data_IF_211068280890
#
_entry.id   IF_211068280890
#
_cell.length_a   1.000
_cell.length_b   1.000
_cell.length_c   1.000
_cell.angle_alpha   90.00
_cell.angle_beta   90.00
_cell.angle_gamma   90.00
#
_symmetry.space_group_name_H-M   'P 1'
#
loop_
_entity.id
_entity.type
_entity.pdbx_description
1 polymer ?
#
# COMPACT_ATOMS: atom_id res chain seq x y z
N UNK A 1 25.20 1.73 -42.41
CA UNK A 1 26.18 1.80 -41.00
C UNK A 1 24.84 2.01 -40.25
N UNK A 2 23.81 2.78 -40.06
CA UNK A 2 22.68 3.02 -39.08
C UNK A 2 21.93 2.30 -39.25
N UNK A 3 21.33 1.58 -40.39
CA UNK A 3 20.49 0.67 -40.26
C UNK A 3 21.05 -1.15 -39.98
N UNK A 4 22.60 -0.78 -40.39
CA UNK A 4 23.25 -2.49 -39.56
C UNK A 4 23.26 -2.18 -38.00
N UNK A 5 23.65 -0.99 -37.31
CA UNK A 5 23.09 -1.26 -35.92
C UNK A 5 22.28 -1.32 -35.45
N UNK A 6 20.95 -0.79 -35.79
CA UNK A 6 19.99 -1.20 -35.50
C UNK A 6 19.24 -2.68 -35.32
N UNK A 7 20.22 -3.25 -36.93
CA UNK A 7 19.98 -4.88 -36.97
C UNK A 7 20.47 -5.27 -35.71
N UNK A 8 21.77 -5.50 -35.49
CA UNK A 8 22.53 -5.57 -34.62
C UNK A 8 22.22 -5.67 -32.70
N UNK A 9 21.17 -4.60 -32.83
CA UNK A 9 20.61 -4.32 -31.30
C UNK A 9 19.45 -4.96 -31.35
N UNK A 10 18.42 -5.47 -32.60
CA UNK A 10 17.14 -5.85 -32.05
C UNK A 10 17.67 -7.66 -32.36
N UNK A 11 18.55 -8.51 -32.72
CA UNK A 11 19.41 -9.80 -32.57
C UNK A 11 19.57 -9.79 -31.17
N UNK A 12 19.96 -8.69 -30.27
CA UNK A 12 20.67 -8.62 -29.37
C UNK A 12 19.83 -8.63 -28.08
N UNK A 13 18.53 -8.64 -28.58
CA UNK A 13 16.94 -8.41 -27.12
C UNK A 13 16.49 -9.98 -27.55
N UNK A 14 16.37 -10.69 -28.91
CA UNK A 14 15.97 -11.64 -28.65
C UNK A 14 16.77 -13.09 -28.14
N UNK A 15 17.91 -12.60 -27.94
CA UNK A 15 18.48 -13.98 -27.14
C UNK A 15 18.91 -13.75 -26.13
N UNK A 16 18.01 -13.02 -25.09
CA UNK A 16 17.90 -13.27 -23.55
C UNK A 16 17.09 -13.77 -22.86
N UNK A 17 15.61 -14.37 -24.00
CA UNK A 17 15.12 -15.24 -23.19
C UNK A 17 15.68 -16.78 -23.46
N UNK A 18 16.36 -17.28 -23.28
CA UNK A 18 16.85 -18.66 -23.44
C UNK A 18 17.03 -19.28 -21.67
N UNK A 19 15.75 -19.11 -21.25
CA UNK A 19 15.52 -19.56 -19.79
C UNK A 19 15.60 -21.37 -19.97
N UNK A 20 17.09 -21.83 -19.99
CA UNK A 20 17.32 -23.63 -19.98
C UNK A 20 17.95 -23.20 -18.60
N UNK A 21 17.39 -23.73 -17.55
CA UNK A 21 17.64 -23.99 -16.43
C UNK A 21 16.51 -25.30 -15.95
N UNK A 22 16.14 -26.38 -16.71
CA UNK A 22 15.72 -27.84 -16.48
C UNK A 22 16.76 -28.38 -15.27
N UNK A 23 16.61 -27.78 -13.89
CA UNK A 23 17.67 -28.67 -12.99
C UNK A 23 16.71 -29.47 -12.70
N UNK A 24 15.89 -30.97 -13.13
CA UNK A 24 15.84 -31.82 -12.27
C UNK A 24 16.31 -31.99 -10.77
N UNK A 25 16.20 -31.60 -9.86
CA UNK A 25 16.57 -31.61 -8.62
C UNK A 25 15.55 -33.03 -8.42
N UNK A 26 16.59 -34.62 -8.32
CA UNK A 26 15.90 -35.29 -8.22
C UNK A 26 15.93 -35.32 -6.41
N UNK A 27 15.32 -35.55 -6.01
CA UNK A 27 15.38 -35.32 -3.92
C UNK A 27 15.43 -36.90 -3.77
N UNK A 28 16.34 -37.15 -3.09
CA UNK A 28 16.86 -38.59 -2.34
C UNK A 28 15.55 -38.42 -1.28
N UNK A 29 14.65 -39.59 -1.50
CA UNK A 29 13.65 -40.20 -1.04
C UNK A 29 14.60 -40.50 0.37
N UNK A 30 13.93 -39.38 1.52
CA UNK A 30 14.04 -40.06 2.92
C UNK A 30 13.14 -40.62 3.10
N UNK A 31 13.52 -42.13 3.71
CA UNK A 31 13.16 -42.89 4.42
C UNK A 31 11.89 -42.06 5.44
N UNK A 32 10.66 -42.81 5.09
CA UNK A 32 9.81 -42.37 6.38
C UNK A 32 10.09 -43.32 7.61
N UNK A 33 10.81 -42.74 8.52
CA UNK A 33 10.80 -42.60 10.24
C UNK A 33 9.53 -42.15 10.76
N UNK A 34 8.99 -43.22 11.08
CA UNK A 34 7.83 -42.90 11.79
C UNK A 34 8.00 -41.86 13.07
N UNK A 35 7.91 -40.63 12.92
CA UNK A 35 8.17 -39.65 14.37
C UNK A 35 6.68 -39.50 15.32
N UNK A 36 7.37 -39.81 16.02
CA UNK A 36 5.91 -39.88 17.19
C UNK A 36 4.90 -38.98 17.14
N UNK A 37 4.06 -39.27 17.18
CA UNK A 37 2.95 -38.31 16.83
C UNK A 37 2.54 -37.41 18.37
N UNK A 38 3.01 -36.34 17.93
CA UNK A 38 3.41 -34.84 18.73
C UNK A 38 1.61 -34.55 18.20
N UNK A 39 0.77 -34.81 19.55
CA UNK A 39 -0.24 -33.97 19.40
C UNK A 39 0.07 -32.48 19.27
N UNK A 40 0.18 -32.08 18.57
CA UNK A 40 0.04 -30.81 17.98
C UNK A 40 -0.81 -29.68 18.39
N UNK A 41 -0.29 -29.04 19.48
CA UNK A 41 -1.51 -28.39 20.17
C UNK A 41 -1.90 -27.02 19.03
N UNK A 42 -2.68 -27.09 18.75
CA UNK A 42 -2.84 -26.31 17.57
C UNK A 42 -3.70 -24.99 18.47
N UNK A 43 -2.90 -23.95 18.73
CA UNK A 43 -3.55 -22.63 19.50
C UNK A 43 -4.90 -22.58 19.16
N UNK A 44 -5.39 -21.47 19.81
CA UNK A 44 -6.72 -21.52 19.43
C UNK A 44 -6.89 -20.09 18.07
N UNK A 45 -5.82 -19.34 18.24
CA UNK A 45 -5.56 -18.40 17.20
C UNK A 45 -5.24 -19.20 15.78
N UNK A 46 -4.93 -20.36 15.87
CA UNK A 46 -4.37 -21.12 14.91
C UNK A 46 -5.75 -20.91 13.88
N UNK A 47 -5.45 -20.14 12.11
CA UNK A 47 -6.50 -20.10 11.48
C UNK A 47 -6.69 -22.04 10.27
N UNK A 48 -7.27 -22.82 10.94
CA UNK A 48 -7.50 -24.34 10.21
C UNK A 48 -7.77 -23.92 9.31
N UNK A 49 -8.34 -23.12 7.68
CA UNK A 49 -8.77 -22.69 7.06
C UNK A 49 -7.41 -22.53 6.46
N UNK A 50 -6.38 -21.72 6.60
CA UNK A 50 -5.24 -21.10 6.88
C UNK A 50 -5.47 -20.30 5.60
N UNK A 51 -6.30 -19.73 5.62
CA UNK A 51 -6.51 -17.98 5.07
C UNK A 51 -5.73 -17.45 4.92
N UNK A 52 -5.29 -17.31 3.77
CA UNK A 52 -4.33 -15.42 4.06
C UNK A 52 -5.06 -14.53 3.83
N UNK A 53 -4.85 -12.76 4.64
CA UNK A 53 -5.62 -12.10 4.32
C UNK A 53 -5.10 -10.71 3.92
N UNK A 54 -5.14 -9.89 3.17
CA UNK A 54 -4.15 -8.82 2.63
C UNK A 54 -4.99 -7.51 3.06
N UNK A 55 -3.80 -6.57 3.11
CA UNK A 55 -4.46 -5.53 3.60
C UNK A 55 -2.95 -4.68 3.53
N UNK A 56 -3.54 -3.25 3.81
CA UNK A 56 -2.47 -2.02 4.41
C UNK A 56 -2.57 -1.54 5.44
N UNK A 57 -1.84 -1.41 6.18
CA UNK A 57 -0.89 -1.12 7.39
C UNK A 57 -0.63 0.47 7.49
N UNK A 58 -0.34 1.21 6.38
CA UNK A 58 0.23 2.50 6.29
C UNK A 58 -0.39 3.25 5.72
N UNK A 59 -1.66 3.90 6.49
CA UNK A 59 -2.01 4.77 5.22
C UNK A 59 -2.31 6.03 6.08
N UNK A 60 -2.27 7.18 5.10
CA UNK A 60 -2.38 8.36 5.74
C UNK A 60 -3.72 8.94 5.08
N UNK A 61 -4.29 10.13 5.84
CA UNK A 61 -5.74 10.50 5.99
C UNK A 61 -5.48 12.16 5.88
N UNK A 62 -6.58 13.14 5.86
CA UNK A 62 -6.29 14.62 6.11
C UNK A 62 -5.86 14.80 7.60
N UNK A 63 -5.88 14.30 8.04
CA UNK A 63 -5.39 14.25 9.81
C UNK A 63 -3.64 14.37 9.77
N UNK A 64 -3.08 13.30 8.64
CA UNK A 64 -1.62 13.30 8.69
C UNK A 64 -1.01 14.66 8.25
N UNK A 65 -0.20 15.28 9.20
CA UNK A 65 0.43 16.45 8.01
C UNK A 65 0.80 16.30 7.07
N UNK A 66 1.74 15.36 6.73
CA UNK A 66 2.01 15.25 4.85
C UNK A 66 1.00 14.94 4.45
N UNK A 67 -0.22 14.24 4.43
CA UNK A 67 -0.80 14.06 3.45
C UNK A 67 -1.66 15.16 3.58
N UNK A 68 -2.26 15.97 4.26
CA UNK A 68 -2.91 17.22 4.34
C UNK A 68 -2.18 18.01 3.24
N UNK A 69 -0.87 19.05 4.00
CA UNK A 69 0.13 19.83 2.42
C UNK A 69 -0.25 18.94 1.25
N UNK A 70 0.24 17.87 1.08
CA UNK A 70 -0.04 17.32 -0.57
C UNK A 70 -1.84 17.07 -0.93
N UNK A 71 -2.12 17.71 -0.39
CA UNK A 71 -3.71 18.29 -0.86
C UNK A 71 -5.03 16.87 -0.23
N UNK A 72 -4.33 15.78 0.37
CA UNK A 72 -5.71 14.59 0.88
C UNK A 72 -6.46 15.45 1.67
N UNK A 73 -7.38 15.25 1.10
CA UNK A 73 -8.95 15.89 2.08
C UNK A 73 -9.67 14.75 2.66
N UNK A 74 -9.14 13.70 2.04
CA UNK A 74 -10.38 12.54 2.86
C UNK A 74 -10.01 11.73 3.51
N UNK A 75 -11.10 11.86 4.64
CA UNK A 75 -11.02 11.39 6.29
C UNK A 75 -10.67 9.72 6.57
N UNK A 76 -10.88 9.45 7.46
CA UNK A 76 -10.68 7.42 8.29
C UNK A 76 -11.62 7.07 7.78
N UNK A 77 -13.10 8.04 7.41
CA UNK A 77 -14.23 6.95 7.03
C UNK A 77 -13.80 6.82 5.53
N UNK A 78 -13.60 8.11 4.50
CA UNK A 78 -13.73 7.62 3.35
C UNK A 78 -12.50 6.91 2.93
N UNK A 79 -11.63 6.57 3.77
CA UNK A 79 -10.59 5.33 3.49
C UNK A 79 -11.01 4.14 3.72
N UNK A 80 -12.03 3.83 5.02
CA UNK A 80 -12.62 2.71 5.25
C UNK A 80 -13.80 1.94 3.96
N UNK A 81 -14.21 3.32 3.63
CA UNK A 81 -14.91 3.50 2.14
C UNK A 81 -14.10 2.81 1.29
N UNK A 82 -13.03 3.01 1.06
CA UNK A 82 -12.13 3.00 -0.15
C UNK A 82 -11.71 1.46 -0.31
N UNK A 83 -11.11 1.10 1.10
CA UNK A 83 -10.69 -0.33 1.42
C UNK A 83 -11.83 -1.38 1.35
N UNK A 84 -13.49 -0.68 1.19
CA UNK A 84 -14.16 -1.88 1.15
C UNK A 84 -14.69 -1.94 -0.69
N UNK A 85 -13.97 -1.10 -1.77
CA UNK A 85 -13.97 -1.22 -3.20
C UNK A 85 -14.58 -0.04 -3.10
N UNK A 86 -14.94 1.17 -2.47
CA UNK A 86 -15.47 2.44 -2.86
C UNK A 86 -14.77 3.13 -3.87
N UNK A 87 -15.22 4.10 -4.41
CA UNK A 87 -14.74 5.13 -4.96
C UNK A 87 -14.24 6.43 -4.03
N UNK A 88 -12.84 7.23 -4.56
CA UNK A 88 -12.04 8.05 -4.00
C UNK A 88 -11.55 9.00 -4.97
N UNK A 89 -11.97 10.10 -4.79
CA UNK A 89 -11.12 11.65 -5.54
C UNK A 89 -9.70 11.87 -5.11
N UNK A 90 -8.58 11.75 -6.34
CA UNK A 90 -7.38 11.73 -6.00
C UNK A 90 -7.61 13.09 -5.83
N UNK A 91 -6.27 14.25 -5.17
CA UNK A 91 -6.13 15.31 -4.77
C UNK A 91 -5.87 16.38 -6.64
N UNK A 92 -5.08 15.11 -7.64
CA UNK A 92 -5.41 15.55 -9.01
C UNK A 92 -6.85 15.73 -9.67
N UNK A 93 -7.50 15.19 -8.91
CA UNK A 93 -9.46 15.57 -9.69
C UNK A 93 -9.73 14.40 -10.53
N UNK A 94 -8.92 12.97 -10.16
CA UNK A 94 -9.56 11.93 -10.67
C UNK A 94 -9.78 10.88 -9.90
N UNK A 95 -11.05 10.21 -10.17
CA UNK A 95 -11.22 8.76 -9.27
C UNK A 95 -10.35 7.84 -9.42
N UNK A 96 -10.28 7.11 -8.26
CA UNK A 96 -9.55 5.72 -7.88
C UNK A 96 -10.41 4.55 -7.31
N UNK A 97 -10.04 3.72 -7.63
CA UNK A 97 -10.73 2.47 -6.85
C UNK A 97 -10.20 1.58 -6.66
N UNK A 98 -9.81 0.50 -5.84
CA UNK A 98 -9.63 -1.01 -5.61
C UNK A 98 -9.61 -1.81 -7.01
N UNK A 99 -8.92 -2.76 -7.50
CA UNK A 99 -9.49 -3.90 -8.07
C UNK A 99 -10.18 -4.80 -7.63
N UNK A 100 -9.91 -5.22 -6.16
CA UNK A 100 -10.16 -6.04 -5.09
C UNK A 100 -10.08 -4.98 -3.44
N UNK A 101 -11.43 -5.20 -2.85
CA UNK A 101 -11.61 -4.83 -1.76
C UNK A 101 -10.44 -5.55 -0.56
N UNK A 102 -9.62 -4.92 0.29
CA UNK A 102 -8.85 -5.73 1.52
C UNK A 102 -9.73 -5.91 1.97
N UNK A 103 -9.19 -6.74 3.27
CA UNK A 103 -9.55 -8.10 4.15
C UNK A 103 -8.86 -6.82 5.61
N UNK A 104 -8.14 -6.27 5.94
CA UNK A 104 -8.62 -5.07 6.45
C UNK A 104 -7.00 -4.09 6.26
N UNK A 105 -8.05 -3.30 6.75
CA UNK A 105 -6.97 -1.21 6.39
C UNK A 105 -6.70 -0.63 7.88
N UNK A 106 -5.62 -0.09 7.57
CA UNK A 106 -4.80 0.50 8.90
C UNK A 106 -4.84 1.77 8.89
N UNK A 107 -4.88 3.02 9.02
CA UNK A 107 -5.08 4.69 9.53
C UNK A 107 -3.99 4.30 10.40
N UNK A 108 -2.88 5.03 9.85
CA UNK A 108 -1.64 5.41 11.25
C UNK A 108 -1.04 6.53 10.77
N UNK A 109 -1.73 7.58 10.66
CA UNK A 109 -1.18 9.30 10.67
C UNK A 109 -0.37 9.34 11.27
N UNK A 110 0.47 10.27 11.27
CA UNK A 110 1.41 10.66 12.05
C UNK A 110 1.39 11.70 13.50
N UNK A 111 1.61 10.82 14.61
CA UNK A 111 1.15 11.31 15.70
C UNK A 111 1.90 13.07 16.07
N UNK A 112 2.97 12.95 15.64
CA UNK A 112 3.02 14.24 15.31
C UNK A 112 2.73 15.25 14.71
N UNK A 113 1.89 16.36 15.16
CA UNK A 113 0.93 17.31 14.23
C UNK A 113 -0.04 16.73 13.49
N UNK A 114 -1.01 15.75 14.49
CA UNK A 114 -2.27 15.27 14.18
C UNK A 114 -3.18 16.06 14.49
N UNK A 115 -3.95 16.64 13.29
CA UNK A 115 -5.09 17.20 12.58
C UNK A 115 -4.72 19.05 12.76
N UNK A 116 -3.68 19.44 13.25
CA UNK A 116 -2.91 20.56 13.56
C UNK A 116 -3.12 21.50 12.04
N UNK A 117 -2.43 20.87 10.90
CA UNK A 117 -2.58 21.65 9.56
C UNK A 117 -3.66 21.76 9.32
N UNK A 118 -4.46 20.72 8.78
CA UNK A 118 -5.84 21.07 8.65
C UNK A 118 -6.39 22.01 9.73
N UNK A 119 -6.35 22.41 11.24
CA UNK A 119 -6.85 23.15 11.91
C UNK A 119 -6.61 24.40 11.47
N UNK A 120 -4.97 24.62 11.00
CA UNK A 120 -4.16 25.66 10.46
C UNK A 120 -4.95 26.30 9.89
N UNK A 121 -5.17 25.21 8.52
CA UNK A 121 -5.87 25.86 7.09
C UNK A 121 -7.35 26.16 7.34
N UNK A 122 -7.72 25.69 8.33
CA UNK A 122 -9.26 26.45 9.04
C UNK A 122 -9.36 27.94 9.81
N UNK A 123 -9.62 29.17 8.60
CA UNK A 123 -10.02 29.86 9.34
C UNK A 123 -10.73 30.43 10.66
N UNK A 124 -11.65 29.05 10.46
CA UNK A 124 -12.50 29.34 11.90
C UNK A 124 -11.52 28.93 13.01
N UNK A 125 -10.64 28.46 13.57
CA UNK A 125 -9.94 27.70 14.36
C UNK A 125 -8.99 29.03 15.17
N UNK A 126 -8.70 28.64 15.81
CA UNK A 126 -7.73 29.76 16.97
C UNK A 126 -6.52 29.43 16.55
N UNK A 127 -6.20 28.33 16.01
CA UNK A 127 -4.70 27.94 15.61
C UNK A 127 -4.41 28.82 14.38
N UNK A 128 -5.58 29.01 13.27
CA UNK A 128 -5.05 29.34 12.12
C UNK A 128 -4.97 30.82 12.36
N UNK A 129 -4.83 31.81 13.79
CA UNK A 129 -4.42 32.84 14.02
C UNK A 129 -2.67 33.25 13.97
N UNK A 130 -2.31 31.90 14.26
CA UNK A 130 -0.78 31.72 14.71
C UNK A 130 0.05 32.20 13.45
N UNK A 131 1.19 33.14 13.88
CA UNK A 131 1.95 33.31 12.15
C UNK A 131 2.31 32.54 11.58
N UNK A 132 2.59 30.91 12.25
CA UNK A 132 2.92 29.62 11.86
C UNK A 132 1.88 29.04 10.52
N UNK A 133 0.69 29.97 10.88
CA UNK A 133 -0.48 29.36 9.75
C UNK A 133 -0.35 30.05 8.80
N UNK A 134 0.39 30.92 8.73
CA UNK A 134 -0.06 32.07 7.54
C UNK A 134 0.05 31.27 5.77
N UNK A 135 -0.84 31.57 5.15
CA UNK A 135 -1.08 31.23 3.90
C UNK A 135 -1.53 29.16 3.86
N UNK A 136 -1.79 28.63 5.53
CA UNK A 136 -2.62 27.46 5.90
C UNK A 136 -4.27 27.61 4.64
N UNK A 137 -4.75 28.88 4.43
CA UNK A 137 -6.20 28.66 4.40
C UNK A 137 -6.13 28.43 2.91
N UNK A 138 -4.95 28.45 2.13
CA UNK A 138 -5.01 27.70 0.85
C UNK A 138 -5.28 26.57 0.54
N UNK A 139 -5.00 25.89 1.46
CA UNK A 139 -4.82 24.04 1.64
C UNK A 139 -6.61 23.80 1.69
N UNK A 140 -6.17 22.63 1.38
CA UNK A 140 -8.08 21.38 2.08
C UNK A 140 -8.93 21.59 0.90
N UNK A 141 -8.62 22.46 -0.09
CA UNK A 141 -9.72 22.86 -1.23
C UNK A 141 -11.11 23.74 -0.95
#
# INVERSE_FOLDING_TARGET
>A
MRSLIGLLLLSLVVTACSDNSTTSSEVPQLSSSSAPETTSVIPSSYNTERNAYFGDLHVHTMYSFDAFIFGTTSSPDDAYEFAKGGTLTHPAGFDMSLDTPLDFYGVSDHAFYLGVLRQMADPSSEISKHPAAAGMSTLGG
#
